data_IF_813829264034
#
_entry.id   IF_813829264034
#
_cell.length_a   1.000
_cell.length_b   1.000
_cell.length_c   1.000
_cell.angle_alpha   90.00
_cell.angle_beta   90.00
_cell.angle_gamma   90.00
#
_symmetry.space_group_name_H-M   'P 1'
#
loop_
_entity.id
_entity.type
_entity.pdbx_description
1 polymer ?
#
# COMPACT_ATOMS: atom_id res chain seq x y z
N UNK A 1 -23.09 39.73 37.90
CA UNK A 1 -22.13 39.08 38.92
C UNK A 1 -22.25 37.78 37.77
N UNK A 2 -21.15 37.68 37.64
CA UNK A 2 -19.72 37.04 36.49
C UNK A 2 -20.88 35.11 36.05
N UNK A 3 -20.80 35.58 35.04
CA UNK A 3 -20.39 34.30 34.25
C UNK A 3 -19.48 33.39 34.49
N UNK A 4 -19.97 32.25 35.11
CA UNK A 4 -19.07 30.93 35.19
C UNK A 4 -18.64 30.14 34.44
N UNK A 5 -17.60 30.78 33.71
CA UNK A 5 -16.42 29.64 32.54
C UNK A 5 -16.34 28.91 33.34
N UNK A 6 -16.52 27.79 33.08
CA UNK A 6 -16.15 26.51 33.20
C UNK A 6 -14.78 26.02 32.10
N UNK A 7 -13.57 26.05 32.55
CA UNK A 7 -12.46 25.84 31.52
C UNK A 7 -12.86 24.84 31.15
N UNK A 8 -12.68 24.69 30.09
CA UNK A 8 -12.49 23.53 28.58
C UNK A 8 -11.13 22.74 29.02
N UNK A 9 -11.47 21.72 29.13
CA UNK A 9 -10.61 20.60 29.64
C UNK A 9 -9.15 20.68 28.89
N UNK A 10 -8.29 20.81 29.13
CA UNK A 10 -6.62 20.50 27.77
C UNK A 10 -6.71 19.28 27.53
N UNK A 11 -6.96 18.93 26.48
CA UNK A 11 -7.10 17.47 25.26
C UNK A 11 -5.71 16.94 25.44
N UNK A 12 -5.00 16.24 26.20
CA UNK A 12 -4.06 15.77 25.74
C UNK A 12 -3.77 15.34 24.09
N UNK A 13 -2.34 15.18 23.73
CA UNK A 13 -1.65 15.41 22.53
C UNK A 13 -1.95 13.99 21.41
N UNK A 14 -3.08 13.42 21.81
CA UNK A 14 -2.99 11.60 21.62
C UNK A 14 -4.36 11.22 21.62
N UNK A 15 -5.55 11.93 20.89
CA UNK A 15 -6.56 11.45 20.95
C UNK A 15 -6.62 11.44 19.17
N UNK A 16 -7.25 10.26 19.02
CA UNK A 16 -7.33 10.16 17.56
C UNK A 16 -8.37 10.63 17.15
N UNK A 17 -8.50 11.72 16.22
CA UNK A 17 -9.76 12.97 16.31
C UNK A 17 -10.23 11.75 15.05
N UNK A 18 -11.68 11.98 15.14
CA UNK A 18 -12.91 11.23 14.48
C UNK A 18 -12.86 11.59 12.87
N UNK A 19 -12.43 13.03 12.80
CA UNK A 19 -12.20 13.59 11.46
C UNK A 19 -11.10 13.39 10.70
N UNK A 20 -9.83 12.92 11.29
CA UNK A 20 -9.22 12.27 10.79
C UNK A 20 -8.88 10.94 10.32
N UNK A 21 -9.92 9.57 10.74
CA UNK A 21 -9.87 8.86 10.47
C UNK A 21 -10.68 8.91 9.10
N UNK A 22 -12.10 9.58 9.39
CA UNK A 22 -13.18 9.63 8.58
C UNK A 22 -12.23 10.33 7.29
N UNK A 23 -11.27 11.54 7.42
CA UNK A 23 -10.42 11.84 6.11
C UNK A 23 -9.50 10.91 5.48
N UNK A 24 -8.66 10.29 6.35
CA UNK A 24 -7.79 8.75 5.57
C UNK A 24 -9.07 7.63 5.24
N UNK A 25 -10.11 7.60 5.45
CA UNK A 25 -10.88 6.23 5.01
C UNK A 25 -12.01 6.98 3.60
N UNK A 26 -11.88 8.41 3.63
CA UNK A 26 -12.19 9.16 2.00
C UNK A 26 -11.05 8.79 1.13
N UNK A 27 -9.87 9.37 1.71
CA UNK A 27 -8.64 9.39 0.75
C UNK A 27 -7.91 7.84 0.47
N UNK A 28 -8.61 6.81 1.46
CA UNK A 28 -8.41 5.53 0.76
C UNK A 28 -9.33 4.86 -0.41
N UNK A 29 -10.61 5.42 -0.42
CA UNK A 29 -11.80 4.94 -0.71
C UNK A 29 -11.36 5.81 -2.77
N UNK A 30 -10.80 6.97 -2.70
CA UNK A 30 -10.78 7.83 -3.27
C UNK A 30 -9.24 6.96 -4.61
N UNK A 31 -8.45 6.52 -3.26
CA UNK A 31 -6.87 5.42 -3.94
C UNK A 31 -7.79 4.44 -4.26
N UNK A 32 -8.58 3.66 -4.09
CA UNK A 32 -9.35 2.49 -4.49
C UNK A 32 -9.89 2.70 -6.05
N UNK A 33 -10.77 4.05 -6.06
CA UNK A 33 -11.45 4.14 -6.99
C UNK A 33 -10.38 4.79 -8.47
N UNK A 34 -9.26 5.34 -7.63
CA UNK A 34 -7.89 5.67 -8.87
C UNK A 34 -7.17 4.12 -9.20
N UNK A 35 -7.28 3.01 -8.27
CA UNK A 35 -6.51 2.35 -8.71
C UNK A 35 -7.60 1.10 -9.79
N UNK A 36 -8.84 1.68 -9.45
CA UNK A 36 -10.38 0.62 -10.53
C UNK A 36 -9.84 1.58 -12.06
N UNK A 37 -9.99 2.78 -11.85
CA UNK A 37 -9.78 3.48 -13.41
C UNK A 37 -8.82 3.29 -13.68
N UNK A 38 -7.72 3.48 -13.33
CA UNK A 38 -6.24 3.12 -13.64
C UNK A 38 -6.02 1.71 -14.48
N UNK A 39 -6.99 0.51 -13.29
CA UNK A 39 -7.13 -0.85 -14.23
C UNK A 39 -7.70 -0.84 -15.94
N UNK A 40 -9.03 0.32 -15.45
CA UNK A 40 -9.57 -0.02 -16.70
C UNK A 40 -8.85 0.92 -18.23
N UNK A 41 -8.20 1.88 -17.43
CA UNK A 41 -7.39 1.87 -19.05
C UNK A 41 -6.20 1.15 -19.17
N UNK A 42 -6.29 0.01 -18.65
CA UNK A 42 -4.98 -0.90 -19.32
C UNK A 42 -6.10 -1.99 -19.86
N UNK A 43 -7.09 -2.20 -19.60
CA UNK A 43 -8.16 -2.87 -20.40
C UNK A 43 -8.57 -2.16 -21.56
N UNK A 44 -8.87 -1.34 -21.39
CA UNK A 44 -8.53 -0.61 -22.43
C UNK A 44 -7.61 -0.64 -23.52
N UNK A 45 -6.63 -0.83 -23.29
CA UNK A 45 -5.07 -1.19 -24.07
C UNK A 45 -5.05 -2.44 -24.32
N UNK A 46 -5.64 -3.07 -23.61
CA UNK A 46 -6.18 -4.49 -24.07
C UNK A 46 -5.26 -5.64 -23.13
N UNK A 47 -5.09 -5.32 -22.08
CA UNK A 47 -4.44 -5.93 -20.80
C UNK A 47 -5.31 -6.79 -19.97
N UNK A 48 -4.79 -7.96 -19.33
CA UNK A 48 -5.99 -8.46 -18.52
C UNK A 48 -5.47 -7.40 -16.93
N UNK A 49 -6.30 -7.34 -16.74
CA UNK A 49 -5.98 -6.10 -14.98
C UNK A 49 -6.51 -7.84 -13.40
N UNK A 50 -6.22 -7.08 -12.72
CA UNK A 50 -6.39 -7.72 -11.45
C UNK A 50 -6.33 -6.31 -10.63
N UNK A 51 -6.97 -5.46 -9.83
CA UNK A 51 -7.37 -4.73 -8.58
C UNK A 51 -7.53 -5.91 -7.51
N UNK A 52 -6.23 -5.47 -6.53
CA UNK A 52 -6.55 -5.81 -5.49
C UNK A 52 -7.06 -4.86 -4.33
N UNK A 53 -7.72 -5.16 -3.49
CA UNK A 53 -8.65 -4.50 -2.69
C UNK A 53 -7.98 -4.95 -1.18
N UNK A 54 -6.96 -4.04 -0.20
CA UNK A 54 -5.89 -4.50 0.64
C UNK A 54 -7.37 -3.94 1.82
N UNK A 55 -7.30 -5.22 2.09
CA UNK A 55 -7.95 -5.23 4.08
C UNK A 55 -6.87 -3.89 4.73
N UNK A 56 -5.82 -4.16 4.86
CA UNK A 56 -4.70 -3.76 5.52
C UNK A 56 -3.27 -3.48 4.61
N UNK A 57 -2.62 -2.36 5.33
CA UNK A 57 -1.44 -2.66 4.67
C UNK A 57 0.14 -2.23 5.49
N UNK A 58 0.80 -2.58 5.67
CA UNK A 58 1.93 -2.39 6.86
C UNK A 58 3.02 -2.77 5.99
N UNK A 59 3.95 -1.77 6.63
CA UNK A 59 5.40 -1.10 5.94
C UNK A 59 6.28 -2.08 7.47
N UNK A 60 7.00 -3.30 6.21
CA UNK A 60 8.03 -3.98 6.59
C UNK A 60 9.72 -3.33 6.32
N UNK A 61 10.40 -3.68 7.39
CA UNK A 61 10.34 -3.72 8.58
C UNK A 61 9.54 -2.43 9.50
N UNK A 62 8.84 -2.62 10.33
CA UNK A 62 8.30 -1.66 11.53
C UNK A 62 8.83 -0.64 11.69
N UNK A 63 9.03 0.56 11.60
CA UNK A 63 9.70 1.90 12.54
C UNK A 63 10.23 1.49 13.37
N UNK A 64 9.29 0.95 14.43
CA UNK A 64 9.84 0.67 16.06
C UNK A 64 10.24 -0.08 15.87
N UNK A 65 10.53 -1.37 15.59
CA UNK A 65 11.19 -2.32 15.52
C UNK A 65 12.25 -2.79 14.26
N UNK A 66 13.02 -2.13 13.90
CA UNK A 66 13.74 -2.54 12.46
C UNK A 66 14.11 -3.57 12.39
N UNK A 67 15.01 -4.34 14.08
CA UNK A 67 15.11 -5.90 13.43
C UNK A 67 14.39 -6.74 13.58
N UNK A 68 12.89 -6.67 13.26
CA UNK A 68 11.81 -7.62 13.63
C UNK A 68 11.45 -8.74 12.72
N UNK A 69 12.19 -8.56 11.75
CA UNK A 69 12.12 -8.89 10.19
C UNK A 69 13.22 -8.49 8.53
N UNK A 70 13.38 -9.42 8.08
CA UNK A 70 14.68 -9.11 7.13
C UNK A 70 13.70 -8.96 5.85
N UNK A 71 12.54 -8.80 6.18
CA UNK A 71 11.50 -8.52 5.06
C UNK A 71 11.70 -7.26 4.54
N UNK A 72 11.98 -6.46 3.45
CA UNK A 72 11.78 -5.05 3.20
C UNK A 72 11.08 -4.76 2.06
N UNK A 73 9.97 -4.22 2.35
CA UNK A 73 8.47 -4.25 1.69
C UNK A 73 7.20 -3.73 2.17
N UNK A 74 6.17 -4.13 1.66
CA UNK A 74 4.71 -3.72 1.85
C UNK A 74 4.29 -5.10 2.37
N UNK A 75 3.42 -5.62 3.79
CA UNK A 75 2.49 -6.53 3.49
C UNK A 75 1.58 -6.08 3.76
N UNK A 76 0.71 -6.76 2.40
CA UNK A 76 -0.28 -6.28 2.13
C UNK A 76 -1.56 -7.55 2.38
N UNK A 77 -2.78 -7.08 2.85
CA UNK A 77 -3.81 -8.65 3.20
C UNK A 77 -5.09 -8.16 2.42
N UNK A 78 -5.26 -8.94 1.45
CA UNK A 78 -6.30 -9.06 1.03
C UNK A 78 -7.60 -10.04 0.75
N UNK A 79 -8.87 -10.10 0.06
CA UNK A 79 -9.70 -11.03 -0.03
C UNK A 79 -8.91 -12.49 -0.72
N UNK A 80 -9.33 -13.29 -0.19
CA UNK A 80 -9.21 -14.79 -0.54
C UNK A 80 -9.20 -14.69 -1.74
N UNK A 81 -10.20 -14.19 -2.66
CA UNK A 81 -10.70 -14.71 -3.82
C UNK A 81 -9.39 -14.08 -4.65
N UNK A 82 -8.88 -12.97 -4.56
CA UNK A 82 -8.11 -12.10 -5.01
C UNK A 82 -6.97 -11.93 -5.21
N UNK A 83 -6.50 -12.90 -4.09
CA UNK A 83 -5.29 -13.69 -3.53
C UNK A 83 -5.00 -15.11 -4.52
N UNK A 84 -6.16 -15.80 -4.51
CA UNK A 84 -6.10 -17.07 -4.88
C UNK A 84 -5.77 -16.51 -7.09
N UNK A 85 -6.45 -16.13 -7.33
CA UNK A 85 -6.45 -15.52 -8.95
C UNK A 85 -4.98 -14.51 -8.85
N UNK A 86 -4.47 -14.09 -7.99
CA UNK A 86 -3.01 -13.44 -8.23
C UNK A 86 -2.08 -14.75 -7.69
N UNK A 87 -2.25 -15.72 -7.57
CA UNK A 87 -1.36 -16.95 -7.01
C UNK A 87 -1.12 -17.50 -8.58
N UNK A 88 -2.54 -17.79 -9.06
CA UNK A 88 -2.82 -18.38 -10.01
C UNK A 88 -1.70 -17.83 -11.59
N UNK A 89 -1.87 -16.07 -11.19
CA UNK A 89 -1.10 -15.39 -12.47
C UNK A 89 0.47 -15.53 -12.11
N UNK A 90 0.79 -15.50 -10.79
CA UNK A 90 2.40 -15.46 -10.89
C UNK A 90 2.96 -17.40 -10.94
N UNK A 91 2.15 -18.10 -10.97
CA UNK A 91 2.82 -19.73 -11.21
C UNK A 91 3.37 -19.45 -12.46
N UNK A 92 2.57 -19.05 -13.57
CA UNK A 92 2.66 -19.05 -15.11
C UNK A 92 3.63 -17.87 -15.72
N UNK A 93 4.09 -16.51 -14.74
CA UNK A 93 3.79 -15.56 -15.05
C UNK A 93 5.08 -15.02 -14.12
N UNK A 94 6.10 -14.42 -14.91
CA UNK A 94 7.05 -12.78 -14.44
C UNK A 94 6.30 -11.59 -14.25
N UNK A 95 6.44 -11.18 -13.09
CA UNK A 95 6.39 -9.52 -13.22
C UNK A 95 7.20 -9.01 -12.92
N UNK A 96 7.58 -8.02 -13.61
CA UNK A 96 9.45 -7.73 -13.89
C UNK A 96 8.93 -6.21 -14.04
N UNK A 97 8.06 -5.55 -14.23
CA UNK A 97 7.99 -4.06 -14.56
C UNK A 97 6.74 -3.71 -13.52
N UNK A 98 7.17 -2.29 -13.24
CA UNK A 98 6.35 -1.81 -12.13
C UNK A 98 5.70 -0.34 -12.71
N UNK A 99 4.72 0.64 -12.32
CA UNK A 99 4.71 1.61 -12.55
C UNK A 99 3.62 2.16 -11.05
N UNK A 100 4.46 3.39 -10.69
CA UNK A 100 3.50 4.28 -9.01
C UNK A 100 3.50 5.17 -9.50
N UNK A 101 2.06 5.17 -8.89
CA UNK A 101 1.30 6.87 -8.90
C UNK A 101 1.38 7.35 -7.77
N UNK A 102 1.57 7.93 -6.87
CA UNK A 102 1.41 8.91 -5.70
C UNK A 102 0.94 9.89 -5.44
N UNK A 103 0.11 10.27 -4.41
CA UNK A 103 -0.05 11.48 -3.77
C UNK A 103 0.11 11.34 -1.88
N UNK A 104 0.01 12.40 -1.57
CA UNK A 104 0.04 12.64 -0.13
C UNK A 104 -0.52 14.24 0.34
N UNK A 105 -0.56 12.87 1.77
CA UNK A 105 -2.24 14.39 2.29
C UNK A 105 -1.63 13.86 4.06
N UNK A 106 -1.66 15.10 5.06
CA UNK A 106 -1.46 15.01 6.11
C UNK A 106 -0.76 14.19 6.97
N UNK A 107 0.45 13.96 6.17
CA UNK A 107 2.14 12.92 6.44
C UNK A 107 1.64 12.00 6.11
N UNK A 108 0.48 11.03 5.29
CA UNK A 108 0.43 9.59 4.66
C UNK A 108 0.28 9.93 3.28
N UNK A 109 1.23 8.89 2.55
CA UNK A 109 1.54 8.81 1.16
C UNK A 109 0.34 7.70 0.89
N UNK A 110 -0.54 7.87 -0.24
CA UNK A 110 -1.17 7.17 -0.87
C UNK A 110 -0.57 6.79 -2.14
N UNK A 111 -0.31 5.67 -2.53
CA UNK A 111 0.11 5.02 -3.88
C UNK A 111 -0.56 4.24 -4.76
N UNK A 112 -0.94 4.02 -6.04
CA UNK A 112 -0.99 3.18 -6.55
C UNK A 112 0.04 2.41 -7.31
N UNK A 113 0.44 1.06 -7.18
CA UNK A 113 1.28 0.47 -7.71
C UNK A 113 1.22 -0.40 -8.66
N UNK A 114 1.13 -0.86 -10.20
CA UNK A 114 0.77 -0.88 -10.89
C UNK A 114 2.45 -2.18 -11.42
N UNK A 115 1.94 -3.42 -11.40
CA UNK A 115 2.79 -4.35 -11.71
C UNK A 115 2.53 -5.07 -12.92
N UNK A 116 3.47 -5.05 -13.70
CA UNK A 116 3.33 -5.61 -14.78
C UNK A 116 4.24 -6.43 -15.79
N UNK A 117 3.24 -7.77 -16.67
CA UNK A 117 3.86 -8.52 -17.20
C UNK A 117 3.40 -8.51 -18.33
N UNK A 118 4.60 -7.67 -19.48
CA UNK A 118 4.09 -6.97 -20.55
C UNK A 118 4.25 -8.19 -21.38
N UNK A 119 5.12 -9.95 -21.49
CA UNK A 119 5.20 -10.65 -22.06
C UNK A 119 3.75 -11.42 -21.92
N UNK A 120 2.98 -11.74 -21.07
CA UNK A 120 1.81 -12.11 -20.71
C UNK A 120 0.39 -10.99 -21.37
N UNK A 121 0.82 -9.59 -21.08
CA UNK A 121 -0.47 -8.68 -21.23
C UNK A 121 -1.22 -8.62 -19.61
N UNK A 122 -1.00 -8.77 -18.79
CA UNK A 122 -1.24 -8.71 -17.71
C UNK A 122 -0.84 -7.99 -16.26
N UNK A 123 -1.80 -7.25 -16.15
CA UNK A 123 -1.30 -5.74 -15.07
C UNK A 123 -2.06 -6.08 -13.36
N UNK A 124 -1.32 -5.94 -12.28
CA UNK A 124 -1.68 -6.05 -11.02
C UNK A 124 -2.01 -5.08 -10.35
N UNK A 125 -3.03 -4.25 -10.30
CA UNK A 125 -2.92 -2.72 -9.75
C UNK A 125 -2.77 -3.20 -8.08
N UNK A 126 -2.23 -2.58 -6.99
CA UNK A 126 -1.95 -2.91 -5.35
C UNK A 126 -2.18 -1.35 -4.81
N UNK A 127 -3.28 -0.77 -4.24
CA UNK A 127 -3.40 0.47 -3.98
C UNK A 127 -2.59 0.16 -2.69
N UNK A 128 -2.16 1.48 -2.29
CA UNK A 128 -0.86 1.67 -0.90
C UNK A 128 -0.61 2.54 -0.06
N UNK A 129 -1.01 2.60 1.22
CA UNK A 129 -0.83 3.53 1.87
C UNK A 129 0.36 3.67 3.39
N UNK A 130 0.79 4.51 3.44
CA UNK A 130 1.74 4.79 4.58
C UNK A 130 2.11 5.67 5.08
N UNK A 131 2.14 6.21 6.26
CA UNK A 131 2.72 7.54 7.12
C UNK A 131 4.13 7.71 6.54
N UNK A 132 4.88 8.63 6.34
CA UNK A 132 6.11 9.18 5.74
C UNK A 132 7.45 8.53 7.08
N UNK A 133 6.55 9.30 7.70
CA UNK A 133 7.69 8.38 9.05
C UNK A 133 7.66 7.40 9.36
N UNK A 134 6.90 6.28 8.79
CA UNK A 134 7.18 5.25 9.26
C UNK A 134 7.74 4.43 8.13
N UNK A 135 8.05 5.10 6.94
CA UNK A 135 8.69 4.59 5.75
C UNK A 135 10.37 4.56 5.84
N UNK A 136 10.97 5.86 6.46
CA UNK A 136 12.37 5.49 6.32
C UNK A 136 13.64 4.69 6.58
N UNK A 137 13.19 3.33 7.39
CA UNK A 137 13.89 2.37 7.53
C UNK A 137 13.65 1.76 6.47
N UNK A 138 12.42 1.34 5.82
CA UNK A 138 12.28 0.62 4.74
C UNK A 138 13.09 1.11 3.43
N UNK A 139 12.76 2.48 3.33
CA UNK A 139 13.77 3.30 2.61
C UNK A 139 14.66 2.85 2.14
N UNK A 140 15.77 2.92 3.69
CA UNK A 140 17.01 2.89 3.47
C UNK A 140 17.41 1.40 3.11
N UNK A 141 17.03 0.27 3.58
CA UNK A 141 16.60 -1.05 3.05
C UNK A 141 16.73 -0.97 1.59
N UNK A 142 15.88 -0.85 1.34
CA UNK A 142 15.20 -1.17 0.01
C UNK A 142 16.00 -0.34 -0.87
N UNK A 143 16.60 0.61 -0.64
CA UNK A 143 17.77 1.02 -1.96
C UNK A 143 19.36 0.51 -1.53
N UNK A 144 19.48 0.01 -0.05
CA UNK A 144 20.56 -0.87 0.27
C UNK A 144 20.57 -1.77 -0.63
N UNK A 145 19.84 -2.42 -1.04
CA UNK A 145 18.85 -3.94 -1.40
C UNK A 145 18.47 -3.90 -3.23
N UNK A 146 18.28 -2.52 -3.52
CA UNK A 146 17.67 -2.18 -5.22
C UNK A 146 16.94 -2.67 -5.33
N UNK A 147 15.60 -3.20 -4.29
CA UNK A 147 14.56 -3.57 -4.59
C UNK A 147 13.60 -3.46 -3.62
N UNK A 148 12.14 -3.52 -3.55
CA UNK A 148 11.45 -3.32 -2.72
C UNK A 148 10.24 -4.57 -3.23
N UNK A 149 9.65 -5.17 -2.03
CA UNK A 149 8.97 -6.47 -1.87
C UNK A 149 7.34 -6.04 -1.63
N UNK A 150 6.38 -6.58 -2.59
CA UNK A 150 4.71 -6.49 -1.91
C UNK A 150 4.87 -7.97 -1.78
N UNK A 151 4.73 -8.37 -0.12
CA UNK A 151 3.96 -9.22 0.34
C UNK A 151 2.42 -9.36 0.47
N UNK A 152 1.76 -10.12 -0.95
CA UNK A 152 0.85 -10.14 -0.86
C UNK A 152 0.13 -11.53 -0.37
N UNK A 153 -1.04 -11.49 0.31
CA UNK A 153 -1.94 -12.37 1.62
C UNK A 153 -2.91 -12.24 1.59
N UNK A 154 -3.43 -13.35 2.05
CA UNK A 154 -4.91 -13.70 2.23
C UNK A 154 -5.07 -13.45 3.76
N UNK A 155 -6.16 -13.02 4.68
CA UNK A 155 -6.71 -13.42 6.00
C UNK A 155 -5.52 -15.21 6.61
N UNK A 156 -6.05 -16.00 5.69
CA UNK A 156 -5.18 -17.54 6.19
C UNK A 156 -3.11 -17.21 6.29
N UNK A 157 -2.79 -16.91 7.20
CA UNK A 157 -1.56 -16.51 7.42
C UNK A 157 -0.20 -17.44 6.91
N UNK A 158 -0.76 -18.83 6.28
CA UNK A 158 0.57 -19.50 5.93
C UNK A 158 0.58 -19.35 4.19
N UNK A 159 0.08 -18.35 3.80
CA UNK A 159 0.31 -18.51 2.35
C UNK A 159 0.52 -17.07 1.94
N UNK A 160 1.79 -16.78 0.88
CA UNK A 160 1.88 -15.34 0.72
C UNK A 160 2.24 -15.63 -0.58
N UNK A 161 1.80 -14.60 -1.84
CA UNK A 161 2.82 -14.19 -2.93
C UNK A 161 3.66 -12.30 -2.89
N UNK A 162 4.65 -12.59 -3.62
CA UNK A 162 6.15 -11.82 -3.64
C UNK A 162 5.82 -11.50 -4.96
N UNK A 163 6.00 -9.90 -5.38
CA UNK A 163 6.32 -9.16 -6.46
C UNK A 163 7.35 -8.01 -6.09
N UNK A 164 8.27 -8.28 -6.92
CA UNK A 164 8.93 -7.69 -7.02
C UNK A 164 9.16 -6.14 -7.73
N UNK A 165 9.40 -5.27 -6.39
CA UNK A 165 9.28 -3.74 -7.58
C UNK A 165 10.79 -3.48 -7.46
N UNK A 166 11.91 -3.30 -9.12
CA UNK A 166 12.71 -3.09 -8.96
C UNK A 166 13.14 -2.08 -9.01
N UNK A 167 14.46 -1.15 -8.49
CA UNK A 167 14.37 0.48 -8.19
C UNK A 167 13.51 1.03 -7.42
N UNK A 168 13.63 0.95 -6.23
CA UNK A 168 12.58 1.29 -4.93
C UNK A 168 12.32 2.75 -4.69
N UNK A 169 12.92 3.87 -5.59
CA UNK A 169 13.01 5.35 -5.37
C UNK A 169 11.68 5.69 -5.71
N UNK A 170 11.22 5.09 -6.55
CA UNK A 170 9.45 5.79 -7.30
C UNK A 170 8.74 5.74 -6.43
N UNK A 171 8.75 4.64 -5.24
CA UNK A 171 7.92 4.36 -3.93
C UNK A 171 8.15 5.08 -2.60
N UNK A 172 8.99 6.26 -2.72
CA UNK A 172 9.69 7.26 -1.54
C UNK A 172 9.43 8.53 -1.89
N UNK A 173 8.87 9.60 -1.06
CA UNK A 173 8.94 10.70 -1.44
C UNK A 173 10.70 11.56 -1.54
#
# INVERSE_FOLDING_TARGET
>A
MTDEQTPPRTRGPNAEDPHALEGVLSFWETVVEDAEATAEEYESEGWETLVLHPGDVTVLPPANLPDATDRVGFDVLVPGNEFETLSEWVEDTAFDRYDVYRARENGTVFAVSVIQAAEAGKAVVVPLYYAVDAVDVMAKKAREQGELRLYVRPVEADRRVELVQSDPDPLFP
#
